data_IF_363063714505
#
_entry.id   IF_363063714505
#
_cell.length_a   1.000
_cell.length_b   1.000
_cell.length_c   1.000
_cell.angle_alpha   90.00
_cell.angle_beta   90.00
_cell.angle_gamma   90.00
#
_symmetry.space_group_name_H-M   'P 1'
#
loop_
_entity.id
_entity.type
_entity.pdbx_description
1 polymer ?
#
# COMPACT_ATOMS: atom_id res chain seq x y z
N UNK A 1 5.68 -18.21 -4.65
CA UNK A 1 6.87 -17.62 -5.84
C UNK A 1 7.97 -16.91 -5.31
N UNK A 2 8.88 -16.56 -5.77
CA UNK A 2 9.60 -15.55 -4.91
C UNK A 2 8.55 -14.51 -4.79
N UNK A 3 8.60 -13.87 -3.79
CA UNK A 3 7.95 -12.14 -3.23
C UNK A 3 9.01 -11.17 -4.00
N UNK A 4 7.76 -10.69 -4.95
CA UNK A 4 8.16 -9.94 -5.88
C UNK A 4 8.84 -8.63 -5.11
N UNK A 5 10.09 -7.73 -5.79
CA UNK A 5 10.61 -6.95 -4.99
C UNK A 5 9.89 -5.57 -5.66
N UNK A 6 9.71 -4.74 -4.59
CA UNK A 6 8.82 -3.34 -4.44
C UNK A 6 9.07 -2.53 -5.14
N UNK A 7 8.97 -1.95 -6.31
CA UNK A 7 9.32 -0.51 -6.77
C UNK A 7 9.49 0.73 -6.29
N UNK A 8 10.29 1.89 -6.11
CA UNK A 8 10.34 2.90 -5.97
C UNK A 8 8.76 3.46 -5.16
N UNK A 9 8.32 3.68 -6.45
CA UNK A 9 6.88 4.16 -6.33
C UNK A 9 6.01 3.32 -5.17
N UNK A 10 5.64 1.90 -5.24
CA UNK A 10 5.09 1.77 -4.19
C UNK A 10 5.80 1.87 -2.64
N UNK A 11 6.88 2.10 -2.63
CA UNK A 11 8.26 2.50 -1.38
C UNK A 11 7.77 3.83 -1.00
N UNK A 12 7.45 4.85 -1.84
CA UNK A 12 7.28 6.01 -1.52
C UNK A 12 5.40 6.39 -0.74
N UNK A 13 4.62 5.34 -1.45
CA UNK A 13 3.29 5.46 -0.99
C UNK A 13 3.01 5.04 0.40
N UNK A 14 3.77 4.01 0.54
CA UNK A 14 4.00 3.10 1.95
C UNK A 14 5.01 3.69 3.09
N UNK A 15 5.32 4.97 2.70
CA UNK A 15 6.25 5.42 3.47
C UNK A 15 5.54 6.47 4.53
N UNK A 16 4.52 6.61 4.06
CA UNK A 16 3.18 7.44 4.76
C UNK A 16 2.64 6.87 5.84
N UNK A 17 2.89 5.15 5.77
CA UNK A 17 2.40 4.15 6.84
C UNK A 17 3.55 4.29 8.19
N UNK A 18 3.34 5.48 8.88
CA UNK A 18 4.37 5.42 9.98
C UNK A 18 4.02 5.58 11.64
N UNK A 19 4.35 5.26 12.85
CA UNK A 19 4.30 4.95 13.57
C UNK A 19 3.05 5.95 14.58
N UNK A 20 3.72 7.52 13.53
CA UNK A 20 2.51 8.57 14.48
C UNK A 20 1.76 9.12 13.14
N UNK A 21 1.00 8.49 12.28
CA UNK A 21 0.40 8.52 10.89
C UNK A 21 -0.88 9.21 11.41
N UNK A 22 -1.40 8.03 12.70
CA UNK A 22 -2.54 8.52 13.03
C UNK A 22 -2.38 9.95 13.60
N UNK A 23 -1.75 10.21 14.18
CA UNK A 23 -2.10 11.87 15.24
C UNK A 23 -2.30 12.81 14.22
N UNK A 24 -1.14 12.40 12.78
CA UNK A 24 -0.99 13.31 11.53
C UNK A 24 -2.19 13.13 10.47
N UNK A 25 -2.16 12.24 10.30
CA UNK A 25 -3.82 12.27 9.83
C UNK A 25 -5.12 12.01 10.13
N UNK A 26 -5.35 11.50 11.08
CA UNK A 26 -6.66 11.49 11.72
C UNK A 26 -7.10 10.19 11.45
N UNK A 27 -7.02 9.32 10.35
CA UNK A 27 -7.77 7.96 10.12
C UNK A 27 -6.62 7.62 9.00
N UNK A 28 -6.95 6.10 8.88
CA UNK A 28 -6.18 5.35 7.91
C UNK A 28 -6.40 5.98 6.25
N UNK A 29 -7.98 5.87 6.18
CA UNK A 29 -8.59 7.06 5.07
C UNK A 29 -7.30 8.04 4.35
N UNK A 30 -7.41 9.05 5.40
CA UNK A 30 -6.66 10.17 4.98
C UNK A 30 -5.31 9.72 4.63
N UNK A 31 -4.76 8.65 5.44
CA UNK A 31 -3.09 8.11 4.84
C UNK A 31 -2.74 7.71 3.64
N UNK A 32 -3.75 7.03 3.36
CA UNK A 32 -4.02 6.44 1.97
C UNK A 32 -4.15 7.45 1.01
N UNK A 33 -5.25 8.38 1.01
CA UNK A 33 -5.35 9.79 0.47
C UNK A 33 -3.77 10.50 0.30
N UNK A 34 -3.18 10.49 1.31
CA UNK A 34 -2.40 11.59 1.92
C UNK A 34 -0.74 10.69 0.80
N UNK A 35 -0.98 9.37 1.05
CA UNK A 35 0.38 8.26 0.34
C UNK A 35 -0.01 8.58 -1.54
N UNK A 36 -1.13 8.60 -2.13
CA UNK A 36 -1.52 8.61 -3.34
C UNK A 36 -1.16 10.45 -3.81
N UNK A 37 -1.51 11.28 -3.37
CA UNK A 37 -1.07 12.93 -3.40
C UNK A 37 0.07 13.21 -2.98
N UNK A 38 1.12 12.65 -2.61
CA UNK A 38 2.54 12.83 -2.35
C UNK A 38 3.21 12.24 -3.73
N UNK A 39 2.49 11.64 -4.62
CA UNK A 39 3.20 11.02 -5.95
C UNK A 39 2.40 11.94 -7.36
N UNK A 40 3.66 12.09 -7.84
CA UNK A 40 3.13 12.42 -9.48
C UNK A 40 2.59 11.13 -10.10
N UNK A 41 1.73 11.99 -11.20
CA UNK A 41 0.99 11.29 -12.10
C UNK A 41 1.26 9.74 -12.79
N UNK A 42 2.88 9.83 -13.46
CA UNK A 42 3.96 8.64 -13.43
C UNK A 42 3.93 7.18 -12.29
N UNK A 43 4.20 7.62 -11.23
CA UNK A 43 4.73 7.35 -10.22
C UNK A 43 3.48 6.57 -9.53
N UNK A 44 2.20 7.37 -9.67
CA UNK A 44 1.06 6.57 -9.01
C UNK A 44 0.88 5.26 -10.01
N UNK A 45 0.54 5.86 -11.56
CA UNK A 45 0.22 4.68 -12.45
C UNK A 45 1.05 3.45 -11.67
N UNK A 46 2.69 3.69 -11.90
CA UNK A 46 3.26 2.45 -11.80
C UNK A 46 3.01 1.64 -10.21
N UNK A 47 2.51 2.89 -9.50
CA UNK A 47 2.03 1.91 -8.19
C UNK A 47 1.09 1.16 -7.98
N UNK A 48 -0.03 1.38 -8.52
CA UNK A 48 -1.44 1.51 -8.99
C UNK A 48 -1.10 0.13 -9.70
N UNK A 49 -0.25 -0.17 -10.76
CA UNK A 49 -0.17 -1.50 -11.70
C UNK A 49 0.35 -2.16 -10.70
N UNK A 50 1.56 -1.98 -9.57
CA UNK A 50 2.04 -3.07 -8.77
C UNK A 50 0.93 -3.58 -7.72
N UNK A 51 0.43 -3.15 -7.50
CA UNK A 51 -0.86 -3.30 -6.05
C UNK A 51 -2.06 -4.31 -7.32
N UNK A 52 -2.42 -3.87 -8.45
CA UNK A 52 -3.11 -4.68 -9.47
C UNK A 52 -2.44 -5.99 -9.44
N UNK A 53 -0.99 -5.89 -9.87
CA UNK A 53 -0.33 -7.61 -9.85
C UNK A 53 -0.28 -8.15 -8.18
N UNK A 54 -0.08 -7.35 -7.19
CA UNK A 54 -0.49 -8.22 -6.41
C UNK A 54 -1.70 -8.75 -5.64
N UNK A 55 -2.82 -7.80 -6.13
CA UNK A 55 -3.97 -8.62 -6.34
C UNK A 55 -4.59 -9.52 -7.35
N UNK A 56 -3.65 -9.89 -8.55
CA UNK A 56 -4.39 -10.79 -9.36
C UNK A 56 -4.97 -12.75 -8.99
N UNK A 57 -4.51 -12.56 -7.80
CA UNK A 57 -5.16 -13.87 -6.92
C UNK A 57 -3.65 -14.58 -6.93
N UNK A 58 -2.20 -14.24 -7.74
CA UNK A 58 -0.93 -15.49 -7.63
C UNK A 58 -0.14 -15.40 -6.46
N UNK A 59 -0.45 -14.11 -5.49
CA UNK A 59 0.22 -14.05 -4.22
C UNK A 59 -0.80 -14.70 -3.04
N UNK A 60 -0.09 -15.50 -2.20
CA UNK A 60 -0.87 -16.01 -0.71
C UNK A 60 -0.95 -14.09 0.23
N UNK A 61 -1.82 -14.68 1.12
CA UNK A 61 -2.07 -13.75 2.33
C UNK A 61 -0.21 -13.46 2.94
N UNK A 62 0.38 -14.74 3.05
CA UNK A 62 1.62 -14.41 3.63
C UNK A 62 2.57 -13.55 2.83
N UNK A 63 2.90 -14.25 1.19
CA UNK A 63 3.44 -13.24 0.35
C UNK A 63 3.59 -12.11 0.20
N UNK A 64 1.94 -11.13 0.52
CA UNK A 64 1.60 -10.14 0.67
C UNK A 64 1.43 -9.40 1.73
N UNK A 65 1.86 -9.91 2.84
CA UNK A 65 2.38 -9.65 4.20
C UNK A 65 4.08 -9.31 4.12
N UNK A 66 4.76 -10.37 3.11
CA UNK A 66 6.47 -10.32 2.70
C UNK A 66 6.17 -8.26 2.36
N UNK A 67 5.64 -8.85 0.94
CA UNK A 67 5.67 -7.55 -0.02
C UNK A 67 5.59 -6.27 1.42
N UNK A 68 4.62 -6.41 2.03
CA UNK A 68 4.63 -5.33 3.00
C UNK A 68 5.63 -4.78 3.46
N UNK A 69 5.98 -6.16 4.49
CA UNK A 69 6.97 -6.27 5.71
C UNK A 69 8.75 -5.26 4.64
N UNK A 70 8.62 -5.92 3.46
CA UNK A 70 9.71 -5.25 2.63
C UNK A 70 9.64 -3.47 2.22
N UNK A 71 8.43 -3.37 2.59
CA UNK A 71 8.52 -1.78 1.92
C UNK A 71 8.66 -1.02 2.98
N UNK A 72 8.51 0.25 2.78
CA UNK A 72 9.11 1.79 3.80
C UNK A 72 7.59 2.00 4.61
N UNK A 73 6.73 1.35 4.68
CA UNK A 73 5.66 1.09 6.20
C UNK A 73 6.15 0.88 6.98
N UNK A 74 6.53 1.52 8.22
CA UNK A 74 7.02 1.29 9.40
C UNK A 74 5.74 0.89 10.28
N UNK A 75 4.34 1.05 9.77
CA UNK A 75 3.96 -0.22 10.43
C UNK A 75 2.89 -0.33 9.68
N UNK A 76 2.31 -2.31 10.10
CA UNK A 76 1.32 -2.89 9.29
C UNK A 76 0.01 -2.77 9.68
N UNK A 77 -1.18 -2.19 9.17
CA UNK A 77 -2.68 -1.37 9.67
C UNK A 77 -3.17 -3.04 9.48
N UNK A 78 -2.99 -4.03 9.02
CA UNK A 78 -3.41 -5.11 9.33
C UNK A 78 -2.72 -6.49 10.06
N UNK A 79 -2.75 -6.23 11.55
CA UNK A 79 -2.63 -7.18 12.09
C UNK A 79 -3.62 -8.31 12.96
N UNK A 80 -2.59 -9.78 13.36
CA UNK A 80 -3.31 -10.46 13.73
C UNK A 80 -4.60 -11.08 12.98
N UNK A 81 -5.82 -11.57 13.61
CA UNK A 81 -6.64 -12.43 12.86
C UNK A 81 -7.96 -11.31 12.27
N UNK A 82 -7.41 -9.86 12.59
CA UNK A 82 -8.35 -8.65 12.56
C UNK A 82 -8.51 -8.06 11.07
N UNK A 83 -7.48 -8.23 10.40
CA UNK A 83 -7.34 -7.98 8.75
C UNK A 83 -6.85 -8.29 7.65
N UNK A 84 -6.94 -8.50 6.51
CA UNK A 84 -6.15 -9.30 5.26
C UNK A 84 -5.12 -8.62 5.14
N UNK A 85 -3.71 -8.29 4.48
CA UNK A 85 -3.21 -7.93 3.78
C UNK A 85 -3.65 -7.74 2.04
N UNK A 86 -4.49 -8.38 1.89
CA UNK A 86 -5.12 -8.18 0.24
C UNK A 86 -6.30 -7.26 0.64
N UNK A 87 -6.74 -7.15 1.72
CA UNK A 87 -8.09 -6.42 1.40
C UNK A 87 -8.07 -5.00 1.93
N UNK A 88 -6.65 -5.02 2.80
CA UNK A 88 -5.94 -3.43 2.96
C UNK A 88 -5.25 -2.70 1.45
N UNK A 89 -4.96 -3.67 0.66
CA UNK A 89 -4.37 -3.34 -0.39
C UNK A 89 -5.27 -2.75 -1.47
N UNK A 90 -6.53 -3.42 -1.70
CA UNK A 90 -7.47 -3.28 -1.88
C UNK A 90 -8.61 -1.76 -1.53
N UNK A 91 -8.32 -1.50 -0.29
CA UNK A 91 -8.58 -0.33 0.12
C UNK A 91 -7.65 0.68 -0.36
N UNK A 92 -6.58 0.82 -0.69
CA UNK A 92 -5.41 1.67 -0.91
C UNK A 92 -5.88 1.94 -2.73
N UNK A 93 -6.16 0.37 -2.95
CA UNK A 93 -6.54 0.71 -4.81
C UNK A 93 -7.66 1.60 -5.43
N UNK A 94 -8.45 1.27 -4.42
CA UNK A 94 -10.35 2.13 -4.40
C UNK A 94 -10.09 3.00 -4.10
N UNK A 95 -8.95 3.58 -3.67
CA UNK A 95 -8.85 5.36 -3.30
C UNK A 95 -7.68 6.09 -4.05
N UNK A 96 -7.27 4.89 -5.37
CA UNK A 96 -6.41 5.49 -6.16
C UNK A 96 -6.77 6.78 -6.89
N UNK A 97 -6.05 7.92 -7.17
CA UNK A 97 -6.83 9.06 -7.91
C UNK A 97 -7.13 9.07 -9.35
N UNK A 98 -8.31 9.14 -9.66
CA UNK A 98 -8.70 9.41 -11.21
C UNK A 98 -8.24 10.66 -11.31
N UNK A 99 -6.73 10.22 -11.90
CA UNK A 99 -6.43 11.34 -13.09
C UNK A 99 -7.28 11.58 -14.82
N UNK A 100 -7.82 12.72 -14.36
CA UNK A 100 -8.79 13.15 -15.56
C UNK A 100 -7.43 13.38 -16.68
#
# INVERSE_FOLDING_TARGET
MATPKNPPDFNALTAFFCPYADEVYGSIEKMIDAGWEGLVESEAKVAKAFIDDLLSGHYTENELREVWRNSKAAIAPFRGKEGSCRAFLESIRERYPKYS
#
